data_IF_375845888071
#
_entry.id   IF_375845888071
#
_cell.length_a   1.000
_cell.length_b   1.000
_cell.length_c   1.000
_cell.angle_alpha   90.00
_cell.angle_beta   90.00
_cell.angle_gamma   90.00
#
_symmetry.space_group_name_H-M   'P 1'
#
loop_
_entity.id
_entity.type
_entity.pdbx_description
1 polymer ?
#
# COMPACT_ATOMS: atom_id res chain seq x y z
N UNK A 1 -18.94 3.65 10.16
CA UNK A 1 -17.91 3.71 11.40
C UNK A 1 -16.78 2.64 11.45
N UNK A 2 -16.70 1.39 10.84
CA UNK A 2 -15.89 0.26 10.77
C UNK A 2 -15.97 -0.57 9.83
N UNK A 3 -16.12 0.05 8.45
CA UNK A 3 -15.66 -0.72 7.37
C UNK A 3 -14.36 -0.20 6.35
N UNK A 4 -13.72 -1.47 6.06
CA UNK A 4 -12.39 -1.65 5.33
C UNK A 4 -13.07 -2.01 3.97
N UNK A 5 -12.81 -1.36 2.84
CA UNK A 5 -12.83 -1.67 1.44
C UNK A 5 -11.49 -2.53 0.89
N UNK A 6 -11.78 -3.64 1.21
CA UNK A 6 -10.44 -4.25 -0.12
C UNK A 6 -11.01 -3.85 -1.41
N UNK A 7 -9.68 -3.60 -2.04
CA UNK A 7 -9.54 -3.32 -3.37
C UNK A 7 -7.94 -4.40 -4.12
N UNK A 8 -8.54 -5.30 -4.83
CA UNK A 8 -7.80 -6.16 -5.37
C UNK A 8 -7.30 -5.82 -6.46
N UNK A 9 -6.13 -4.92 -6.94
CA UNK A 9 -5.80 -3.67 -8.17
C UNK A 9 -4.93 -5.13 -9.13
N UNK A 10 -4.79 -4.45 -10.22
CA UNK A 10 -4.04 -4.87 -11.12
C UNK A 10 -3.88 -3.90 -12.24
N UNK A 11 -2.90 -4.44 -13.41
CA UNK A 11 -2.79 -3.16 -14.42
C UNK A 11 -3.25 -4.37 -15.71
N UNK A 12 -3.95 -3.25 -16.60
CA UNK A 12 -4.15 -3.76 -17.81
C UNK A 12 -3.00 -3.87 -18.71
N UNK A 13 -2.07 -3.44 -18.94
CA UNK A 13 -1.44 -2.68 -19.87
C UNK A 13 0.13 -2.29 -18.85
N UNK A 14 0.96 -2.54 -19.27
CA UNK A 14 2.75 -2.41 -18.45
C UNK A 14 2.73 -0.59 -17.71
N UNK A 15 2.39 0.37 -18.85
CA UNK A 15 2.03 1.86 -18.48
C UNK A 15 0.71 2.32 -18.28
N UNK A 16 0.17 1.12 -18.15
CA UNK A 16 -1.45 1.74 -17.74
C UNK A 16 -2.16 2.27 -16.53
N UNK A 17 -3.34 2.60 -15.93
CA UNK A 17 -3.41 2.81 -15.09
C UNK A 17 -3.83 1.19 -14.40
N UNK A 18 -4.10 1.05 -13.02
CA UNK A 18 -4.55 0.32 -12.31
C UNK A 18 -5.92 -0.14 -12.35
N UNK A 19 -6.74 -1.16 -12.30
CA UNK A 19 -8.25 -1.34 -12.10
C UNK A 19 -8.40 -2.63 -11.02
N UNK A 20 -9.59 -2.33 -10.44
CA UNK A 20 -10.21 -3.03 -9.73
C UNK A 20 -10.42 -4.15 -10.56
N UNK A 21 -9.78 -5.50 -9.60
CA UNK A 21 -10.66 -6.74 -10.27
C UNK A 21 -11.08 -7.47 -9.31
N UNK A 22 -12.07 -8.25 -9.97
CA UNK A 22 -12.79 -9.46 -8.78
C UNK A 22 -12.99 -10.73 -9.26
N UNK A 23 -13.80 -11.62 -8.75
CA UNK A 23 -14.14 -13.05 -9.50
C UNK A 23 -11.83 -13.73 -9.58
N UNK A 24 -11.73 -14.01 -8.01
CA UNK A 24 -10.04 -14.43 -8.04
C UNK A 24 -9.02 -13.79 -8.79
N UNK A 25 -9.29 -12.25 -9.06
CA UNK A 25 -8.55 -11.11 -9.80
C UNK A 25 -8.93 -11.72 -11.81
N UNK A 26 -9.47 -12.26 -12.33
CA UNK A 26 -10.03 -13.16 -13.15
C UNK A 26 -10.81 -12.07 -14.27
N UNK A 27 -11.87 -11.39 -13.14
CA UNK A 27 -12.45 -10.11 -14.25
C UNK A 27 -12.15 -8.68 -13.83
N UNK A 28 -11.73 -7.87 -15.00
CA UNK A 28 -11.70 -5.97 -14.71
C UNK A 28 -13.13 -5.56 -14.28
N UNK A 29 -12.78 -4.62 -13.73
CA UNK A 29 -13.85 -3.65 -13.30
C UNK A 29 -14.05 -2.97 -14.83
N UNK A 30 -14.73 -2.13 -14.46
CA UNK A 30 -14.72 -0.64 -14.99
C UNK A 30 -14.26 0.47 -14.00
N UNK A 31 -13.56 0.15 -12.71
CA UNK A 31 -12.91 1.07 -11.53
C UNK A 31 -11.90 0.93 -12.23
N UNK A 32 -11.36 2.36 -12.35
CA UNK A 32 -9.73 2.52 -12.12
C UNK A 32 -9.71 3.07 -10.68
N UNK A 33 -8.23 2.74 -10.39
CA UNK A 33 -7.90 3.08 -9.16
C UNK A 33 -6.89 4.45 -9.14
N UNK A 34 -7.91 5.87 -8.69
CA UNK A 34 -7.07 6.98 -9.04
C UNK A 34 -7.95 7.72 -7.82
N UNK A 35 -7.54 8.67 -7.87
CA UNK A 35 -7.83 10.02 -6.71
C UNK A 35 -9.40 10.31 -6.47
N UNK A 36 -9.96 10.10 -7.55
CA UNK A 36 -11.69 10.53 -7.73
C UNK A 36 -12.20 8.93 -6.67
N UNK A 37 -11.52 8.11 -7.56
CA UNK A 37 -12.32 6.89 -7.14
C UNK A 37 -11.78 6.37 -5.71
N UNK A 38 -11.17 7.00 -4.86
CA UNK A 38 -10.41 6.70 -3.88
C UNK A 38 -11.10 7.66 -2.66
N UNK A 39 -11.43 8.75 -2.95
CA UNK A 39 -12.19 10.13 -3.11
C UNK A 39 -13.84 9.64 -2.70
N UNK A 40 -14.46 9.49 -3.87
CA UNK A 40 -15.94 8.70 -3.69
C UNK A 40 -15.82 7.33 -2.75
N UNK A 41 -15.31 6.80 -2.92
CA UNK A 41 -15.30 5.39 -2.19
C UNK A 41 -14.94 5.72 -0.49
N UNK A 42 -14.44 6.68 -0.57
CA UNK A 42 -14.05 6.68 1.36
C UNK A 42 -15.41 7.25 1.60
N UNK A 43 -16.27 7.91 0.99
CA UNK A 43 -17.47 8.11 1.91
C UNK A 43 -18.06 7.21 2.41
N UNK A 44 -17.68 5.62 2.22
CA UNK A 44 -18.38 4.75 2.90
C UNK A 44 -17.55 3.86 3.48
N UNK A 45 -16.69 4.03 3.47
CA UNK A 45 -15.04 3.45 4.66
C UNK A 45 -14.82 4.40 5.62
N UNK A 46 -13.64 3.64 6.45
CA UNK A 46 -12.59 4.01 7.25
C UNK A 46 -11.31 4.10 6.98
N UNK A 47 -11.01 3.40 6.44
CA UNK A 47 -9.86 2.44 5.46
C UNK A 47 -9.90 1.61 4.25
N UNK A 48 -9.01 1.70 3.60
CA UNK A 48 -9.05 0.94 2.42
C UNK A 48 -7.41 0.02 2.84
N UNK A 49 -7.69 -1.41 2.26
CA UNK A 49 -6.69 -2.51 1.96
C UNK A 49 -6.71 -2.56 0.80
N UNK A 50 -5.80 -2.32 -0.53
CA UNK A 50 -5.35 -2.60 -1.28
C UNK A 50 -4.70 -3.48 -1.68
N UNK A 51 -4.56 -4.79 -2.83
CA UNK A 51 -3.74 -5.96 -2.90
C UNK A 51 -3.91 -5.40 -4.31
N UNK A 52 -1.80 -5.59 -4.34
CA UNK A 52 -1.26 -5.65 -5.61
C UNK A 52 -1.67 -7.11 -6.06
N UNK A 53 -2.33 -7.33 -7.17
CA UNK A 53 -2.23 -8.85 -7.66
C UNK A 53 -1.17 -9.41 -8.32
N UNK A 54 -0.36 -8.76 -9.11
CA UNK A 54 1.01 -8.88 -9.75
C UNK A 54 1.78 -9.30 -9.43
N UNK A 55 2.03 -9.05 -8.02
CA UNK A 55 3.37 -9.25 -6.62
C UNK A 55 2.79 -9.77 -5.29
N UNK A 56 1.54 -10.05 -5.45
CA UNK A 56 0.85 -10.89 -3.96
C UNK A 56 1.75 -12.35 -4.24
N UNK A 57 2.09 -12.59 -2.71
CA UNK A 57 2.64 -14.16 -2.37
C UNK A 57 3.90 -14.22 -3.44
N UNK A 58 4.21 -13.78 -4.41
CA UNK A 58 5.60 -14.25 -4.79
C UNK A 58 6.88 -13.42 -4.50
N UNK A 59 7.28 -12.37 -3.27
CA UNK A 59 8.06 -11.89 -2.91
C UNK A 59 9.14 -11.87 -3.69
N UNK A 60 8.22 -10.88 -4.67
CA UNK A 60 9.45 -10.33 -6.14
C UNK A 60 9.08 -8.40 -5.41
N UNK A 61 9.28 -8.01 -4.36
CA UNK A 61 9.41 -6.73 -4.75
C UNK A 61 8.01 -5.85 -4.35
N UNK A 62 7.44 -5.02 -3.82
CA UNK A 62 6.21 -3.82 -3.79
C UNK A 62 6.25 -3.79 -5.29
N UNK A 63 5.04 -3.29 -5.47
CA UNK A 63 4.47 -2.17 -6.27
C UNK A 63 4.45 -1.13 -6.36
N UNK A 64 5.64 -0.34 -6.58
CA UNK A 64 6.30 1.10 -6.30
C UNK A 64 5.43 2.19 -6.82
N UNK A 65 5.16 1.55 -7.77
CA UNK A 65 4.24 3.13 -8.21
C UNK A 65 2.67 3.09 -7.71
N UNK A 66 1.71 2.05 -7.91
CA UNK A 66 0.98 1.79 -6.91
C UNK A 66 1.12 2.31 -5.26
N UNK A 67 2.09 2.20 -4.49
CA UNK A 67 2.22 2.49 -3.19
C UNK A 67 2.40 3.98 -3.53
N UNK A 68 3.40 4.89 -4.45
CA UNK A 68 3.38 5.99 -4.39
C UNK A 68 1.82 6.98 -4.42
N UNK A 69 0.66 6.54 -5.54
CA UNK A 69 0.05 7.24 -5.96
C UNK A 69 -1.04 6.74 -4.99
N UNK A 70 -1.27 5.34 -4.03
CA UNK A 70 -1.91 5.34 -3.01
C UNK A 70 -2.10 6.82 -1.87
N UNK A 71 -0.17 6.50 -1.42
CA UNK A 71 0.42 7.93 -0.59
C UNK A 71 -0.15 9.28 -1.00
N UNK A 72 -0.24 9.86 -2.29
CA UNK A 72 -0.32 10.72 -3.15
C UNK A 72 -2.08 11.02 -2.44
N UNK A 73 -3.18 9.99 -3.28
CA UNK A 73 -4.33 9.78 -3.47
C UNK A 73 -5.25 9.69 -2.37
N UNK A 74 -4.99 8.71 -1.25
CA UNK A 74 -5.77 8.37 -0.65
C UNK A 74 -6.01 9.43 0.00
N UNK A 75 -7.47 9.74 0.52
CA UNK A 75 -7.59 10.18 1.54
C UNK A 75 -7.89 9.80 3.28
N UNK A 76 -7.94 8.56 3.14
CA UNK A 76 -8.04 7.62 4.12
C UNK A 76 -6.79 6.49 4.67
N UNK A 77 -6.39 6.62 5.63
CA UNK A 77 -5.67 5.13 5.82
C UNK A 77 -5.37 3.88 4.79
N UNK A 78 -4.33 3.58 4.85
CA UNK A 78 -3.98 2.55 3.54
C UNK A 78 -2.96 1.62 3.83
N UNK A 79 -3.80 0.28 4.07
CA UNK A 79 -2.64 -0.37 3.96
C UNK A 79 -2.48 -1.44 3.19
N UNK A 80 -1.55 -1.54 2.07
CA UNK A 80 -0.92 -2.17 1.22
C UNK A 80 -0.46 -3.50 1.36
N UNK A 81 -1.01 -4.53 0.17
CA UNK A 81 -0.19 -5.91 0.20
C UNK A 81 -0.07 -6.11 -0.81
N UNK A 82 1.01 -6.68 -0.56
CA UNK A 82 2.06 -7.96 -1.81
C UNK A 82 3.23 -7.32 -2.33
N UNK A 83 4.09 -8.95 -2.68
CA UNK A 83 5.01 -8.65 -3.09
C UNK A 83 6.38 -8.53 -1.78
N UNK A 84 5.84 -7.74 -0.73
CA UNK A 84 7.06 -8.35 0.38
C UNK A 84 8.09 -8.87 0.57
N UNK A 85 9.52 -8.55 0.94
CA UNK A 85 10.57 -9.91 0.82
C UNK A 85 10.85 -9.15 2.55
N UNK A 86 11.58 -8.29 2.37
CA UNK A 86 12.73 -7.81 3.09
C UNK A 86 12.03 -6.47 4.14
N UNK A 87 12.76 -6.03 5.34
CA UNK A 87 12.43 -4.88 5.68
C UNK A 87 12.99 -3.60 4.96
N UNK A 88 13.77 -3.55 3.84
CA UNK A 88 13.85 -3.02 2.84
C UNK A 88 12.69 -2.54 2.15
N UNK A 89 11.92 -3.23 1.78
CA UNK A 89 10.46 -2.95 1.22
C UNK A 89 9.27 -2.61 2.25
N UNK A 90 10.12 -2.57 3.64
CA UNK A 90 8.81 -1.74 4.73
C UNK A 90 9.58 0.15 4.51
N UNK A 91 10.81 0.54 4.49
CA UNK A 91 11.83 1.58 4.11
C UNK A 91 11.34 2.37 2.75
N UNK A 92 11.09 1.47 1.81
CA UNK A 92 10.89 1.45 0.61
C UNK A 92 9.56 2.34 0.53
N UNK A 93 8.42 1.45 0.83
CA UNK A 93 6.99 1.72 1.42
C UNK A 93 6.58 3.20 2.53
N UNK A 94 7.53 3.17 3.35
CA UNK A 94 7.44 4.54 3.85
C UNK A 94 8.23 5.79 3.08
N UNK A 95 8.84 6.04 2.21
CA UNK A 95 9.91 6.87 1.41
C UNK A 95 8.41 7.16 0.52
N UNK A 96 7.86 6.10 -0.71
CA UNK A 96 6.78 6.53 -1.48
C UNK A 96 5.94 7.07 -1.24
N UNK A 97 5.47 6.43 -0.06
CA UNK A 97 4.39 6.88 0.43
C UNK A 97 4.51 8.22 0.86
N UNK A 98 5.58 9.03 1.56
CA UNK A 98 5.64 9.41 2.28
C UNK A 98 4.74 9.37 4.14
N UNK A 99 5.04 7.90 4.23
CA UNK A 99 4.61 7.64 5.64
C UNK A 99 3.27 7.57 5.89
N UNK A 100 2.68 7.31 4.46
CA UNK A 100 0.88 7.67 4.48
C UNK A 100 0.79 5.76 4.29
N UNK A 101 1.29 5.08 3.62
CA UNK A 101 0.82 3.76 3.79
C UNK A 101 1.41 2.94 4.57
N UNK A 102 0.57 1.81 4.86
CA UNK A 102 1.16 0.75 5.80
C UNK A 102 0.84 -0.46 5.06
N UNK A 103 2.57 -1.07 5.38
CA UNK A 103 2.50 -2.55 4.93
C UNK A 103 2.30 -3.81 5.24
N UNK A 104 1.27 -4.80 5.11
CA UNK A 104 1.50 -5.95 5.28
C UNK A 104 1.85 -6.98 4.54
N UNK A 105 2.84 -7.95 5.51
CA UNK A 105 3.51 -8.74 4.94
C UNK A 105 2.79 -10.17 5.72
N UNK A 106 2.76 -11.12 4.64
CA UNK A 106 2.38 -12.58 4.86
C UNK A 106 3.23 -13.66 4.53
N UNK A 107 3.73 -14.05 3.51
CA UNK A 107 4.23 -15.48 2.97
C UNK A 107 5.84 -15.16 3.14
N UNK A 108 6.28 -14.19 3.12
CA UNK A 108 7.66 -13.86 3.53
C UNK A 108 8.44 -14.11 4.60
N UNK A 109 7.40 -13.81 6.08
CA UNK A 109 7.55 -13.70 7.47
C UNK A 109 7.82 -15.27 7.77
N UNK A 110 9.53 -15.43 8.53
CA UNK A 110 9.75 -17.33 9.12
C UNK A 110 8.45 -17.50 9.64
N UNK A 111 7.47 -16.88 10.59
CA UNK A 111 6.09 -18.16 11.25
C UNK A 111 5.26 -18.49 9.88
N UNK A 112 5.00 -17.86 8.88
CA UNK A 112 4.68 -18.67 7.66
C UNK A 112 5.83 -19.64 6.61
N UNK A 113 6.68 -19.80 7.28
CA UNK A 113 7.80 -20.28 6.31
C UNK A 113 8.60 -19.74 5.40
N UNK A 114 8.55 -17.92 5.32
CA UNK A 114 9.26 -17.36 4.66
C UNK A 114 10.94 -16.99 5.13
N UNK A 115 11.84 -16.19 4.72
CA UNK A 115 13.15 -15.91 5.04
C UNK A 115 12.94 -14.44 6.00
N UNK A 116 12.12 -13.79 6.43
CA UNK A 116 11.93 -12.47 6.78
C UNK A 116 11.28 -12.85 8.39
N UNK A 117 12.51 -12.45 9.45
CA UNK A 117 11.92 -12.73 10.64
C UNK A 117 10.89 -11.66 10.78
N UNK A 118 10.01 -12.10 10.98
CA UNK A 118 9.00 -11.52 12.00
C UNK A 118 9.58 -10.65 13.13
N UNK A 119 10.47 -11.75 14.23
CA UNK A 119 10.90 -10.12 15.21
C UNK A 119 11.34 -8.67 14.53
N UNK A 120 11.75 -9.14 13.73
CA UNK A 120 12.73 -8.19 12.52
C UNK A 120 11.71 -7.18 12.73
N UNK A 121 10.75 -7.83 11.95
CA UNK A 121 9.75 -6.23 11.28
C UNK A 121 8.86 -5.39 12.62
N UNK A 122 8.37 -6.33 13.70
CA UNK A 122 8.05 -5.55 14.97
C UNK A 122 9.27 -5.02 15.30
N UNK A 123 10.47 -5.32 15.71
CA UNK A 123 11.33 -4.53 15.97
C UNK A 123 12.10 -3.07 14.76
N UNK A 124 10.95 -3.21 13.32
CA UNK A 124 11.42 -2.31 12.86
C UNK A 124 11.19 -0.85 13.05
N UNK A 125 11.55 0.30 13.38
CA UNK A 125 11.37 1.71 13.01
C UNK A 125 11.92 2.66 12.05
N UNK A 126 10.79 3.12 11.61
CA UNK A 126 11.17 4.07 10.37
C UNK A 126 12.10 5.49 10.48
N UNK A 127 13.27 5.36 10.28
CA UNK A 127 14.20 6.37 10.27
C UNK A 127 13.04 7.64 10.10
N UNK A 128 13.67 8.19 11.03
CA UNK A 128 12.50 10.03 11.53
C UNK A 128 13.00 10.54 10.31
N UNK A 129 12.12 10.74 9.06
CA UNK A 129 12.41 11.58 8.62
C UNK A 129 11.78 12.77 9.01
N UNK A 130 13.09 14.01 9.78
CA UNK A 130 12.88 15.10 10.16
C UNK A 130 12.16 16.19 9.25
N UNK A 131 10.92 16.20 9.75
CA UNK A 131 10.10 17.34 9.30
C UNK A 131 10.61 18.58 10.38
N UNK A 132 11.38 19.31 9.96
CA UNK A 132 11.71 20.56 10.11
C UNK A 132 10.54 21.35 9.54
N UNK A 133 9.45 21.32 10.27
CA UNK A 133 8.83 22.45 9.40
C UNK A 133 9.22 23.43 10.36
N UNK A 134 9.89 24.52 9.76
CA UNK A 134 10.43 26.02 10.17
C UNK A 134 9.16 26.67 11.21
N UNK A 135 9.46 26.74 12.43
CA UNK A 135 8.87 27.37 13.09
C UNK A 135 8.57 29.04 12.45
N UNK A 136 7.46 29.21 12.04
CA UNK A 136 7.02 30.57 11.50
C UNK A 136 7.04 31.33 13.00
N UNK A 137 7.44 32.31 12.78
CA UNK A 137 7.27 33.77 14.07
C UNK A 137 6.47 34.02 13.57
N UNK A 138 5.80 34.21 14.75
CA UNK A 138 4.26 35.09 14.64
C UNK A 138 4.86 36.35 14.55
N UNK A 139 4.31 37.67 14.41
CA UNK A 139 4.57 38.84 14.36
C UNK A 139 4.33 39.36 15.99
#
# INVERSE_FOLDING_TARGET
>A
ERLVLDLSCRRREPEGPFFVVTDRWQKFTQLPLNEATLQDLSEHCSEFLVHAVDVEGKQSGVEAELVSLLGRWSPLPVTYAGGARSLADLALVQELSAGRVDLAIGSALDIFGGALSYQSVVDWEPEAVALELPKMAAP
#
